data_IF_378374481891
#
_entry.id   IF_378374481891
#
_cell.length_a   1.000
_cell.length_b   1.000
_cell.length_c   1.000
_cell.angle_alpha   90.00
_cell.angle_beta   90.00
_cell.angle_gamma   90.00
#
_symmetry.space_group_name_H-M   'P 1'
#
loop_
_entity.id
_entity.type
_entity.pdbx_description
1 polymer ?
#
# COMPACT_ATOMS: atom_id res chain seq x y z
N UNK A 1 -9.13 37.61 51.57
CA UNK A 1 -7.93 37.05 50.85
C UNK A 1 -7.88 35.36 50.22
N UNK A 2 -7.44 35.26 49.17
CA UNK A 2 -7.02 34.47 48.71
C UNK A 2 -7.35 33.03 48.91
N UNK A 3 -7.46 31.93 47.96
CA UNK A 3 -7.64 31.72 46.46
C UNK A 3 -8.51 30.56 46.21
N UNK A 4 -9.40 30.62 45.41
CA UNK A 4 -9.81 29.39 44.71
C UNK A 4 -9.08 28.72 43.40
N UNK A 5 -8.38 27.59 43.67
CA UNK A 5 -7.34 26.99 42.89
C UNK A 5 -8.45 26.43 42.40
N UNK A 6 -8.41 27.50 40.79
CA UNK A 6 -9.16 26.68 39.58
C UNK A 6 -7.85 25.86 38.75
N UNK A 7 -8.00 24.40 39.34
CA UNK A 7 -7.06 23.72 38.19
C UNK A 7 -7.22 23.77 37.13
N UNK A 8 -6.86 24.38 35.82
CA UNK A 8 -7.06 24.83 34.89
C UNK A 8 -6.74 23.01 33.95
N UNK A 9 -7.91 22.40 33.54
CA UNK A 9 -7.40 21.23 32.61
C UNK A 9 -6.60 21.67 31.28
N UNK A 10 -5.62 21.69 31.24
CA UNK A 10 -4.88 21.90 29.98
C UNK A 10 -5.27 20.40 29.18
N UNK A 11 -6.70 20.52 28.33
CA UNK A 11 -6.61 19.47 27.56
C UNK A 11 -5.72 20.43 26.16
N UNK A 12 -5.21 19.63 26.27
CA UNK A 12 -3.85 19.86 25.03
C UNK A 12 -5.08 18.64 23.86
N UNK A 13 -5.28 19.56 22.87
CA UNK A 13 -5.88 18.85 21.56
C UNK A 13 -4.99 18.17 20.97
N UNK A 14 -4.81 16.64 21.20
CA UNK A 14 -4.16 15.97 20.26
C UNK A 14 -4.32 16.26 19.26
N UNK A 15 -3.55 16.44 18.66
CA UNK A 15 -3.61 16.70 17.66
C UNK A 15 -3.75 15.29 16.28
N UNK A 16 -4.98 14.25 16.21
CA UNK A 16 -5.00 13.55 15.36
C UNK A 16 -4.74 13.75 13.80
N UNK A 17 -3.30 13.40 13.70
CA UNK A 17 -3.48 13.39 12.05
C UNK A 17 -3.93 12.29 11.73
N UNK A 18 -5.30 12.78 11.41
CA UNK A 18 -5.57 11.08 10.43
C UNK A 18 -5.14 11.03 9.56
N UNK A 19 -3.97 9.85 8.87
CA UNK A 19 -3.49 9.34 7.69
C UNK A 19 -4.28 9.21 6.81
N UNK A 20 -4.58 10.41 5.87
CA UNK A 20 -5.63 9.92 4.61
C UNK A 20 -5.22 8.86 4.13
N UNK A 21 -6.43 7.71 3.89
CA UNK A 21 -6.09 6.75 2.86
C UNK A 21 -7.28 6.74 2.04
N UNK A 22 -6.60 6.90 0.85
CA UNK A 22 -6.73 7.10 -0.64
C UNK A 22 -7.02 5.49 -1.30
N UNK A 23 -8.29 5.32 -1.47
CA UNK A 23 -8.78 3.92 -2.19
C UNK A 23 -9.04 4.10 -3.20
N UNK A 24 -8.86 3.16 -4.78
CA UNK A 24 -9.10 3.46 -6.26
C UNK A 24 -9.24 1.78 -5.98
N UNK A 25 -10.50 1.50 -7.04
CA UNK A 25 -10.97 0.42 -7.78
C UNK A 25 -9.55 -0.29 -9.14
N UNK A 26 -9.46 -1.34 -9.47
CA UNK A 26 -8.46 -1.44 -10.00
C UNK A 26 -8.61 -3.08 -10.61
N UNK A 27 -7.76 -3.41 -11.56
CA UNK A 27 -7.43 -4.70 -11.53
C UNK A 27 -5.88 -5.31 -11.04
N UNK A 28 -5.95 -6.90 -10.42
CA UNK A 28 -4.64 -7.22 -10.35
C UNK A 28 -4.72 -8.47 -9.97
N UNK A 29 -3.28 -8.91 -10.55
CA UNK A 29 -3.01 -10.03 -10.57
C UNK A 29 -1.28 -10.85 -9.98
N UNK A 30 -1.76 -11.69 -9.61
CA UNK A 30 0.16 -12.20 -9.24
C UNK A 30 0.85 -13.27 -10.17
N UNK A 31 1.92 -12.37 -10.91
CA UNK A 31 2.44 -13.07 -11.42
C UNK A 31 3.24 -14.83 -10.97
N UNK A 32 2.46 -16.29 -11.88
CA UNK A 32 3.64 -17.27 -12.01
C UNK A 32 2.74 -17.97 -10.58
N UNK A 33 1.45 -17.52 -9.81
CA UNK A 33 0.93 -18.50 -9.07
C UNK A 33 -0.36 -18.54 -9.50
N UNK A 34 -1.56 -17.88 -10.05
CA UNK A 34 -2.46 -17.65 -10.72
C UNK A 34 -2.55 -16.22 -11.35
N UNK A 35 -2.32 -16.43 -12.44
CA UNK A 35 -1.71 -15.12 -13.44
C UNK A 35 -3.68 -14.34 -14.11
N UNK A 36 -4.71 -15.04 -13.84
CA UNK A 36 -6.02 -15.04 -13.58
C UNK A 36 -6.33 -13.53 -13.07
N UNK A 37 -6.49 -11.90 -13.74
CA UNK A 37 -6.79 -10.67 -13.40
C UNK A 37 -7.97 -11.06 -12.66
N UNK A 38 -7.84 -10.32 -11.71
CA UNK A 38 -9.22 -10.25 -10.74
C UNK A 38 -9.22 -8.76 -10.53
N UNK A 39 -10.63 -8.22 -10.52
CA UNK A 39 -10.92 -6.95 -9.76
C UNK A 39 -9.81 -6.54 -8.17
N UNK A 40 -9.71 -5.21 -7.53
CA UNK A 40 -9.05 -5.92 -6.63
C UNK A 40 -8.88 -4.02 -6.18
N UNK A 41 -9.09 -3.89 -4.72
CA UNK A 41 -8.86 -2.22 -4.21
C UNK A 41 -7.35 -1.96 -3.87
N UNK A 42 -7.13 -0.86 -4.19
CA UNK A 42 -5.84 -0.12 -4.43
C UNK A 42 -5.78 1.04 -3.27
N UNK A 43 -5.37 0.77 -1.91
CA UNK A 43 -5.60 1.21 -0.78
C UNK A 43 -4.23 2.39 -0.20
N UNK A 44 -3.33 3.73 -0.48
CA UNK A 44 -2.39 4.67 -0.40
C UNK A 44 -2.96 4.67 0.74
N UNK A 45 -1.75 5.09 1.63
CA UNK A 45 -1.80 5.39 2.74
C UNK A 45 0.07 6.28 3.25
N UNK A 46 -0.01 6.77 4.38
CA UNK A 46 1.47 7.45 4.29
C UNK A 46 1.95 7.10 5.99
N UNK A 47 3.00 6.93 6.40
CA UNK A 47 3.08 6.51 7.90
C UNK A 47 4.65 7.01 7.71
N UNK A 48 4.81 8.03 8.70
CA UNK A 48 6.44 8.53 9.47
C UNK A 48 7.37 8.28 8.06
N UNK A 49 6.88 9.18 7.31
CA UNK A 49 7.63 9.22 5.92
C UNK A 49 7.53 8.23 5.29
N UNK A 50 6.79 7.27 5.22
CA UNK A 50 7.04 6.30 4.18
C UNK A 50 5.42 6.22 3.47
N UNK A 51 5.82 5.43 2.35
CA UNK A 51 4.37 5.64 1.18
C UNK A 51 3.99 4.01 1.39
N UNK A 52 2.71 3.98 1.68
CA UNK A 52 2.48 1.85 1.46
C UNK A 52 1.26 2.21 0.59
N UNK A 53 1.39 1.08 -0.17
CA UNK A 53 0.35 0.78 -1.23
C UNK A 53 -0.19 -1.00 -0.39
N UNK A 54 -1.39 -0.62 -0.57
CA UNK A 54 -2.06 -2.46 -0.38
C UNK A 54 -2.56 -2.79 -1.61
N UNK A 55 -2.42 -3.90 -1.81
CA UNK A 55 -3.50 -4.28 -2.25
C UNK A 55 -4.22 -5.50 -2.43
N UNK A 56 -5.64 -5.29 -2.19
CA UNK A 56 -6.60 -6.62 -1.99
C UNK A 56 -7.27 -6.91 -3.13
N UNK A 57 -6.98 -8.25 -3.13
CA UNK A 57 -7.65 -9.11 -4.45
C UNK A 57 -9.07 -9.38 -3.59
N UNK A 58 -10.03 -9.55 -4.87
CA UNK A 58 -11.84 -9.77 -4.55
C UNK A 58 -12.36 -8.94 -3.27
N UNK A 59 -12.17 -7.68 -3.14
CA UNK A 59 -13.10 -6.65 -2.12
C UNK A 59 -13.59 -7.38 -0.45
N UNK A 60 -12.93 -6.48 0.05
CA UNK A 60 -13.78 -6.52 1.45
C UNK A 60 -12.55 -5.76 2.32
N UNK A 61 -12.76 -4.70 3.05
CA UNK A 61 -12.25 -3.82 3.84
C UNK A 61 -13.13 -3.68 4.68
N UNK A 62 -12.52 -3.61 6.46
CA UNK A 62 -13.22 -3.13 7.51
C UNK A 62 -12.38 -2.43 9.11
N UNK A 63 -12.26 -0.85 8.07
CA UNK A 63 -11.04 -0.03 8.96
C UNK A 63 -11.07 0.04 10.29
N UNK A 64 -10.14 -0.51 10.46
CA UNK A 64 -9.94 0.32 12.63
C UNK A 64 -8.69 0.79 12.63
N UNK A 65 -9.31 2.09 13.45
CA UNK A 65 -7.63 3.26 13.65
C UNK A 65 -7.07 2.92 15.06
N UNK A 66 -5.42 3.02 14.56
CA UNK A 66 -4.70 2.70 15.98
C UNK A 66 -3.55 3.64 15.92
N UNK A 67 -3.12 3.90 16.76
CA UNK A 67 -1.71 4.75 16.72
C UNK A 67 -0.37 4.49 16.42
N UNK A 68 -0.41 3.17 16.01
CA UNK A 68 1.06 3.08 14.52
C UNK A 68 0.55 1.83 13.49
N UNK A 69 0.39 2.70 12.43
CA UNK A 69 0.05 2.37 11.12
C UNK A 69 -0.83 0.76 11.44
N UNK A 70 -1.96 0.72 11.13
CA UNK A 70 -3.35 -0.41 11.38
C UNK A 70 -3.17 -1.09 10.23
N UNK A 71 -2.73 -2.24 10.15
CA UNK A 71 -2.72 -3.03 8.90
C UNK A 71 -4.20 -3.68 8.66
N UNK A 72 -4.77 -3.68 7.79
CA UNK A 72 -6.28 -4.23 8.00
C UNK A 72 -6.53 -5.69 6.95
N UNK A 73 -6.83 -6.88 7.84
CA UNK A 73 -6.62 -7.58 7.10
C UNK A 73 -8.28 -8.62 6.98
N UNK A 74 -8.97 -8.32 6.10
CA UNK A 74 -10.37 -9.36 5.85
C UNK A 74 -10.39 -10.00 4.04
N UNK A 75 -10.10 -11.41 4.78
CA UNK A 75 -10.93 -12.86 3.99
C UNK A 75 -10.79 -12.74 2.23
N UNK A 76 -9.59 -11.97 2.04
CA UNK A 76 -9.02 -12.41 0.59
C UNK A 76 -7.68 -11.65 0.72
N UNK A 77 -6.86 -12.52 -0.31
CA UNK A 77 -5.03 -12.27 -0.28
C UNK A 77 -5.03 -10.70 -0.30
N UNK A 78 -3.90 -10.12 0.44
CA UNK A 78 -3.51 -8.87 0.77
C UNK A 78 -1.94 -9.13 0.43
N UNK A 79 -1.38 -7.94 -0.53
CA UNK A 79 0.06 -7.27 -0.83
C UNK A 79 0.52 -6.46 -0.75
N UNK A 80 1.37 -5.83 0.12
CA UNK A 80 1.88 -4.46 0.82
C UNK A 80 3.46 -4.31 0.01
N UNK A 81 3.18 -3.01 -0.30
CA UNK A 81 4.29 -2.44 -1.24
C UNK A 81 3.98 -1.12 -0.56
N UNK A 82 6.07 -1.46 -0.44
CA UNK A 82 6.47 0.24 0.40
C UNK A 82 7.25 0.67 -0.51
N UNK A 83 7.06 2.10 -0.72
CA UNK A 83 7.59 3.20 -1.62
C UNK A 83 8.38 4.27 -0.33
N UNK A 84 10.00 4.42 -0.43
CA UNK A 84 10.31 5.77 -0.09
C UNK A 84 9.71 7.10 -0.59
N UNK A 85 9.37 8.09 0.04
CA UNK A 85 8.79 9.38 0.25
C UNK A 85 9.17 9.83 -1.07
N UNK A 86 10.92 9.82 -1.33
CA UNK A 86 11.72 10.53 -2.09
C UNK A 86 12.00 9.91 -2.99
N UNK A 87 11.53 9.48 -4.09
CA UNK A 87 11.41 8.39 -5.01
C UNK A 87 11.61 8.74 -6.40
N UNK A 88 12.89 9.03 -7.14
CA UNK A 88 13.27 9.84 -8.04
C UNK A 88 13.47 8.42 -8.99
N UNK A 89 14.82 7.52 -8.54
CA UNK A 89 15.16 6.22 -9.74
C UNK A 89 15.55 4.92 -8.94
N UNK A 90 15.95 5.35 -7.87
CA UNK A 90 17.01 4.40 -7.13
C UNK A 90 15.78 3.60 -5.84
N UNK A 91 14.98 3.23 -5.98
CA UNK A 91 14.31 3.15 -4.45
C UNK A 91 14.01 1.90 -4.49
N UNK A 92 14.44 1.17 -3.14
CA UNK A 92 14.48 -0.37 -2.43
C UNK A 92 13.00 -0.21 -2.05
N UNK A 93 11.96 -0.64 -3.35
CA UNK A 93 10.75 -1.01 -3.40
C UNK A 93 10.65 -2.14 -2.57
N UNK A 94 9.29 -2.58 -1.74
CA UNK A 94 9.48 -3.86 -1.05
C UNK A 94 8.03 -4.12 -1.59
N UNK A 95 7.69 -5.83 -1.37
CA UNK A 95 6.50 -5.99 -1.82
C UNK A 95 6.52 -7.18 -0.91
N UNK A 96 5.23 -7.72 -0.13
CA UNK A 96 5.11 -8.95 0.86
C UNK A 96 3.86 -8.98 0.74
N UNK A 97 3.24 -10.22 1.70
CA UNK A 97 2.15 -10.21 2.04
C UNK A 97 1.27 -10.12 3.44
N UNK A 98 2.28 -8.78 3.82
CA UNK A 98 2.20 -8.60 5.01
C UNK A 98 3.44 -7.54 5.05
N UNK A 99 3.16 -6.52 6.23
CA UNK A 99 4.39 -5.42 6.56
C UNK A 99 5.54 -6.37 7.01
N UNK A 100 5.49 -7.85 7.93
CA UNK A 100 6.32 -8.37 8.29
C UNK A 100 7.00 -9.11 7.38
N UNK A 101 6.34 -9.89 5.93
CA UNK A 101 7.17 -10.36 4.92
C UNK A 101 7.42 -9.21 3.70
N UNK A 102 7.84 -8.41 3.63
CA UNK A 102 8.39 -7.51 2.82
C UNK A 102 9.70 -7.80 2.78
N UNK A 103 10.33 -8.30 1.25
CA UNK A 103 11.03 -7.97 0.58
C UNK A 103 11.54 -7.20 0.06
N UNK A 104 12.54 -6.96 -0.59
CA UNK A 104 12.94 -5.99 -1.93
C UNK A 104 12.83 -6.20 -2.69
N UNK A 105 12.23 -5.23 -3.09
CA UNK A 105 11.26 -5.58 -5.20
C UNK A 105 11.99 -4.42 -5.86
N UNK A 106 12.02 -4.52 -7.19
CA UNK A 106 11.91 -3.85 -8.05
C UNK A 106 10.58 -3.81 -8.79
N UNK A 107 10.90 -2.44 -9.39
CA UNK A 107 9.27 -2.33 -9.98
C UNK A 107 9.92 -2.40 -11.72
N UNK A 108 8.18 -3.15 -12.10
CA UNK A 108 9.01 -3.51 -13.62
C UNK A 108 6.97 -3.21 -14.30
N UNK A 109 6.96 -3.00 -15.82
CA UNK A 109 6.09 -2.38 -16.23
C UNK A 109 5.57 -4.05 -17.54
N UNK A 110 4.57 -4.10 -17.21
CA UNK A 110 3.68 -5.63 -18.69
C UNK A 110 2.88 -4.81 -19.31
N UNK A 111 2.84 -5.20 -20.76
CA UNK A 111 1.39 -4.52 -21.10
C UNK A 111 0.38 -5.12 -20.97
N UNK A 112 -1.11 -4.30 -20.84
CA UNK A 112 -1.96 -4.57 -20.23
C UNK A 112 -2.64 -6.24 -20.79
N UNK A 113 -2.41 -6.15 -22.34
CA UNK A 113 -2.99 -6.80 -23.42
C UNK A 113 -2.42 -8.18 -23.00
N UNK A 114 -1.25 -8.75 -23.57
CA UNK A 114 -0.07 -9.51 -23.28
C UNK A 114 0.65 -9.91 -22.08
N UNK A 115 0.78 -8.79 -20.89
CA UNK A 115 0.99 -9.36 -19.81
C UNK A 115 2.95 -9.70 -20.22
N UNK A 116 3.66 -8.98 -21.31
CA UNK A 116 5.06 -9.36 -21.61
C UNK A 116 5.98 -8.14 -20.62
N UNK A 117 7.16 -8.27 -20.45
CA UNK A 117 7.41 -6.93 -19.97
C UNK A 117 7.95 -6.08 -21.01
N UNK A 118 7.69 -4.64 -20.89
CA UNK A 118 7.64 -3.52 -21.35
C UNK A 118 9.00 -2.63 -20.86
N UNK A 119 10.07 -1.93 -21.61
CA UNK A 119 10.74 -0.99 -21.07
C UNK A 119 10.11 -0.35 -20.53
N UNK A 120 9.10 0.75 -20.88
CA UNK A 120 8.85 2.20 -20.93
C UNK A 120 7.13 1.60 -20.87
N UNK A 121 6.66 2.42 -19.71
CA UNK A 121 5.28 2.10 -19.12
C UNK A 121 4.34 3.55 -19.91
N UNK A 122 3.35 2.78 -20.73
CA UNK A 122 2.40 3.37 -21.28
C UNK A 122 1.21 3.79 -20.42
N UNK A 123 0.22 4.52 -20.18
CA UNK A 123 -0.90 4.51 -19.36
C UNK A 123 -1.72 3.60 -19.67
N UNK A 124 -2.41 2.60 -18.58
CA UNK A 124 -2.96 1.55 -18.86
C UNK A 124 -2.13 0.24 -18.75
N UNK A 125 -1.40 0.29 -18.43
CA UNK A 125 -0.26 -0.60 -18.70
C UNK A 125 0.01 -1.11 -16.82
N UNK A 126 0.32 -2.67 -16.99
CA UNK A 126 0.36 -2.80 -15.11
C UNK A 126 1.98 -2.49 -14.65
N UNK A 127 1.51 -2.05 -13.57
CA UNK A 127 2.37 -1.55 -13.00
C UNK A 127 2.91 -2.84 -11.56
N UNK A 128 4.28 -3.33 -11.68
CA UNK A 128 4.33 -4.61 -11.08
C UNK A 128 5.68 -4.40 -10.17
N UNK A 129 5.66 -5.06 -9.27
CA UNK A 129 6.77 -4.90 -8.21
C UNK A 129 7.56 -6.28 -7.96
N UNK A 130 8.11 -6.72 -8.03
CA UNK A 130 8.82 -8.02 -8.48
C UNK A 130 9.69 -8.50 -7.22
N UNK A 131 9.82 -9.09 -6.47
CA UNK A 131 10.84 -9.51 -5.28
C UNK A 131 11.84 -9.73 -5.77
N UNK A 132 13.20 -9.36 -5.37
CA UNK A 132 14.58 -9.57 -6.19
C UNK A 132 15.33 -10.77 -5.34
N UNK A 133 15.14 -11.33 -4.20
CA UNK A 133 15.41 -12.24 -3.60
C UNK A 133 14.10 -13.29 -3.08
N UNK A 134 12.70 -13.03 -3.81
CA UNK A 134 11.69 -14.17 -3.84
C UNK A 134 11.24 -14.10 -4.58
N UNK A 135 9.85 -15.33 -4.95
CA UNK A 135 8.86 -15.67 -6.14
C UNK A 135 8.06 -14.29 -6.53
N UNK A 136 7.59 -13.65 -5.15
CA UNK A 136 6.35 -12.65 -5.39
C UNK A 136 6.49 -11.58 -6.62
N UNK A 137 5.53 -11.65 -7.62
CA UNK A 137 5.52 -10.63 -8.38
C UNK A 137 4.23 -10.01 -8.53
N UNK A 138 4.05 -8.98 -7.90
CA UNK A 138 2.20 -8.62 -8.03
C UNK A 138 2.18 -7.54 -8.51
N UNK A 139 1.06 -7.61 -9.60
CA UNK A 139 0.49 -6.53 -10.55
C UNK A 139 -0.73 -5.90 -10.36
N UNK A 140 -0.99 -4.80 -11.27
CA UNK A 140 -2.16 -3.94 -10.45
C UNK A 140 -1.94 -2.55 -11.42
N UNK A 141 -3.09 -2.21 -12.29
CA UNK A 141 -3.95 -1.04 -12.93
C UNK A 141 -4.89 -0.51 -11.94
N UNK A 142 -4.74 0.85 -11.98
CA UNK A 142 -5.59 1.75 -11.36
C UNK A 142 -6.83 1.82 -12.50
N UNK A 143 -8.31 2.03 -12.09
CA UNK A 143 -9.90 1.67 -13.24
C UNK A 143 -10.01 3.44 -12.74
#
# INVERSE_FOLDING_TARGET
MKKILLSLLLLFPVLSHANDVIAFDGECYVQGKDSTTKTCQIAITSENGSSYQMLQLDKKYYLEQGPNGELLNLDKANYVFEAPSDCYNTCGFKVGTSVDKLKNAKRLFRDYKTKKIVTENKDGDWICNKQTQGNLEVCYVIK
#
